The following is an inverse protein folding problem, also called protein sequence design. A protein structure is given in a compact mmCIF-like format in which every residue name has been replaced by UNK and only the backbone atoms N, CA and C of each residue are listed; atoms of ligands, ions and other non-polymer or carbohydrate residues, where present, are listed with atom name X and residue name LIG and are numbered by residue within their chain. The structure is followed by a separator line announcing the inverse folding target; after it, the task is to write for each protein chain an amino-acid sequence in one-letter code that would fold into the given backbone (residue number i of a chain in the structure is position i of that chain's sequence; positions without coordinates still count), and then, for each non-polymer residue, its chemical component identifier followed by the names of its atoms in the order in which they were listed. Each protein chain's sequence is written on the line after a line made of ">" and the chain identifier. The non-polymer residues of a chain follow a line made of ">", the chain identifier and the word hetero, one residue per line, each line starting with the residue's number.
data_IF_266687072489
#
_entry.id   IF_266687072489
#
_cell.length_a   1.000
_cell.length_b   1.000
_cell.length_c   1.000
_cell.angle_alpha   90.00
_cell.angle_beta   90.00
_cell.angle_gamma   90.00
#
_symmetry.space_group_name_H-M   'P 1'
#
loop_
_entity.id
_entity.type
_entity.pdbx_description
1 polymer ?
#
# COMPACT_ATOMS: atom_id res chain seq x y z
N UNK A 1 7.95 33.52 -1.86
CA UNK A 1 6.63 33.10 -1.16
C UNK A 1 5.79 32.02 -2.56
N UNK A 2 4.95 31.12 -2.67
CA UNK A 2 5.22 30.06 -3.32
C UNK A 2 4.16 30.15 -3.60
N UNK A 3 3.12 30.32 -4.49
CA UNK A 3 2.06 30.16 -4.95
C UNK A 3 1.60 28.61 -5.26
N UNK A 4 0.32 28.16 -4.64
CA UNK A 4 -0.72 27.56 -4.54
C UNK A 4 -1.45 27.62 -5.90
N UNK A 5 -1.12 26.59 -6.76
CA UNK A 5 -2.19 26.38 -7.64
C UNK A 5 -3.44 26.40 -7.51
N UNK A 6 -4.41 27.15 -8.37
CA UNK A 6 -6.08 27.21 -8.03
C UNK A 6 -6.21 26.12 -8.92
N UNK A 7 -6.79 24.93 -9.69
CA UNK A 7 -7.51 23.78 -10.14
C UNK A 7 -8.87 24.12 -10.33
N UNK A 8 -9.90 24.72 -10.91
CA UNK A 8 -10.74 24.57 -11.18
C UNK A 8 -11.75 22.93 -10.96
N UNK A 9 -12.26 22.61 -10.01
CA UNK A 9 -13.06 21.19 -10.35
C UNK A 9 -14.36 21.83 -10.81
N UNK A 10 -14.75 20.74 -11.78
CA UNK A 10 -16.08 20.76 -11.91
C UNK A 10 -17.08 20.44 -11.31
N UNK A 11 -18.38 21.42 -11.05
CA UNK A 11 -19.50 21.14 -10.35
C UNK A 11 -20.10 20.16 -10.73
N UNK A 12 -20.13 19.36 -9.32
CA UNK A 12 -20.65 18.45 -8.97
C UNK A 12 -21.41 18.88 -7.97
N UNK A 13 -22.66 18.94 -7.58
CA UNK A 13 -23.48 19.29 -6.55
C UNK A 13 -23.97 18.36 -5.60
N UNK A 14 -22.84 18.13 -4.70
CA UNK A 14 -23.09 17.68 -3.27
C UNK A 14 -23.06 18.37 -2.32
N UNK A 15 -24.10 18.44 -1.62
CA UNK A 15 -24.02 19.58 -1.09
C UNK A 15 -23.91 18.92 0.48
N UNK A 16 -22.67 18.76 0.69
CA UNK A 16 -22.25 17.80 1.82
C UNK A 16 -21.47 19.01 2.25
N UNK A 17 -21.83 19.42 3.61
CA UNK A 17 -20.44 20.48 4.26
C UNK A 17 -19.62 20.20 3.94
N UNK A 18 -19.00 21.14 3.74
CA UNK A 18 -17.08 21.42 4.29
C UNK A 18 -16.47 20.71 5.22
N UNK A 19 -15.85 19.62 5.16
CA UNK A 19 -15.47 19.08 6.45
C UNK A 19 -14.55 19.92 7.23
N UNK A 20 -14.35 20.39 8.47
CA UNK A 20 -13.99 21.24 9.35
C UNK A 20 -12.92 20.43 10.13
N UNK A 21 -11.86 21.57 10.88
CA UNK A 21 -11.21 20.53 12.09
C UNK A 21 -12.06 20.00 12.85
N UNK A 22 -13.18 20.98 13.20
CA UNK A 22 -13.73 20.90 14.57
C UNK A 22 -15.22 18.99 14.34
N UNK A 23 -15.14 18.88 12.97
CA UNK A 23 -15.61 17.71 12.24
C UNK A 23 -14.68 16.27 12.86
N UNK A 24 -13.28 16.85 12.60
CA UNK A 24 -12.32 15.49 13.13
C UNK A 24 -12.12 15.69 14.30
N UNK A 25 -11.96 16.61 15.40
CA UNK A 25 -11.85 16.60 16.58
C UNK A 25 -12.93 15.76 17.21
N UNK A 26 -14.24 16.27 16.58
CA UNK A 26 -15.28 15.15 17.66
C UNK A 26 -15.47 13.69 16.77
N UNK A 27 -14.40 13.05 15.80
CA UNK A 27 -14.69 12.03 15.31
C UNK A 27 -14.26 11.00 16.87
N UNK A 28 -14.59 9.76 16.26
CA UNK A 28 -14.61 8.52 17.38
C UNK A 28 -13.90 7.23 16.35
N UNK A 29 -13.13 6.80 16.83
CA UNK A 29 -12.66 5.92 16.36
C UNK A 29 -13.71 4.40 16.52
N UNK A 30 -13.77 3.61 15.54
CA UNK A 30 -14.95 2.74 16.02
C UNK A 30 -14.16 1.76 15.07
N UNK A 31 -14.83 0.06 16.05
CA UNK A 31 -13.74 -1.31 14.98
C UNK A 31 -15.56 -2.06 15.39
N UNK A 32 -15.54 -2.61 14.29
CA UNK A 32 -16.73 -3.55 14.31
C UNK A 32 -18.18 -3.03 15.03
N UNK A 33 -18.61 -1.80 14.70
CA UNK A 33 -19.37 -0.53 15.40
C UNK A 33 -19.59 0.06 17.18
N UNK A 34 -18.31 -0.75 17.94
CA UNK A 34 -17.98 -0.38 19.13
C UNK A 34 -17.19 0.81 19.02
N UNK A 35 -16.75 2.04 20.17
CA UNK A 35 -15.91 2.64 20.44
C UNK A 35 -14.83 2.35 20.95
N UNK A 36 -13.69 2.80 20.13
CA UNK A 36 -12.44 2.33 20.54
C UNK A 36 -11.22 3.22 20.95
N UNK A 37 -9.70 2.82 21.20
CA UNK A 37 -8.89 3.42 20.99
C UNK A 37 -8.34 4.01 19.91
N UNK A 38 -7.47 4.89 19.59
CA UNK A 38 -6.95 4.68 18.28
C UNK A 38 -5.68 3.74 18.18
N UNK A 39 -5.03 3.33 19.07
CA UNK A 39 -4.18 1.92 18.95
C UNK A 39 -4.88 0.92 18.47
N UNK A 40 -6.09 0.58 19.26
CA UNK A 40 -7.43 -0.52 19.04
C UNK A 40 -7.79 -0.44 17.33
N UNK A 41 -8.13 1.11 17.13
CA UNK A 41 -8.57 0.71 15.75
C UNK A 41 -7.56 0.51 14.51
N UNK A 42 -6.34 1.12 15.01
CA UNK A 42 -4.92 0.75 14.44
C UNK A 42 -5.12 -0.61 14.60
N UNK A 43 -4.73 -1.12 15.33
CA UNK A 43 -4.48 -2.74 15.07
C UNK A 43 -4.96 -3.77 14.27
N UNK A 44 -6.85 -3.20 15.07
CA UNK A 44 -7.63 -3.91 13.98
C UNK A 44 -7.49 -3.33 12.54
N UNK A 45 -7.26 -2.66 12.12
CA UNK A 45 -7.39 -1.80 10.46
C UNK A 45 -5.72 -2.68 9.91
N UNK A 46 -4.20 -3.07 10.28
CA UNK A 46 -3.24 -3.27 10.19
C UNK A 46 -3.67 -5.06 9.95
N UNK A 47 -4.46 -5.51 11.05
CA UNK A 47 -4.81 -6.90 10.98
C UNK A 47 -6.11 -7.16 9.65
N UNK A 48 -6.74 -6.67 9.38
CA UNK A 48 -7.36 -6.33 8.31
C UNK A 48 -6.70 -5.97 7.06
N UNK A 49 -5.77 -5.11 7.00
CA UNK A 49 -5.04 -5.08 5.41
C UNK A 49 -4.07 -6.23 5.47
N UNK A 50 -3.70 -7.22 5.80
CA UNK A 50 -2.64 -7.85 6.09
C UNK A 50 -0.95 -7.14 5.76
N UNK A 51 -0.87 -6.21 6.14
CA UNK A 51 0.39 -5.45 5.75
C UNK A 51 0.94 -5.18 6.88
N UNK A 52 2.32 -5.85 6.89
CA UNK A 52 3.01 -5.49 8.45
C UNK A 52 4.09 -4.05 7.97
N UNK A 53 4.30 -3.40 9.04
CA UNK A 53 5.14 -2.65 9.43
C UNK A 53 6.32 -2.96 10.23
N UNK A 54 7.29 -3.40 9.27
CA UNK A 54 8.93 -3.34 9.26
C UNK A 54 10.13 -2.50 9.10
N UNK A 55 11.14 -2.43 9.90
CA UNK A 55 12.02 -1.62 10.10
C UNK A 55 13.45 -2.32 8.55
N UNK A 56 13.34 -1.76 7.66
CA UNK A 56 14.06 -2.44 6.91
C UNK A 56 15.25 -1.45 5.80
N UNK A 57 16.09 -1.71 5.75
CA UNK A 57 17.14 -0.54 5.59
C UNK A 57 17.04 -1.06 3.98
N UNK A 58 16.90 0.43 2.97
CA UNK A 58 17.28 -0.30 1.43
C UNK A 58 18.29 1.20 1.17
N UNK A 59 18.51 0.13 -0.06
CA UNK A 59 20.21 1.33 -0.55
C UNK A 59 19.33 2.42 -1.17
N UNK A 60 20.21 3.70 -1.11
CA UNK A 60 19.32 5.12 -1.40
C UNK A 60 19.22 5.08 -2.76
N UNK A 61 19.89 4.48 -3.86
CA UNK A 61 19.56 4.00 -5.39
C UNK A 61 18.28 3.29 -5.77
N UNK A 62 17.99 2.38 -4.77
CA UNK A 62 16.67 1.64 -4.96
C UNK A 62 15.45 2.48 -5.07
N UNK A 63 15.52 3.20 -3.79
CA UNK A 63 14.38 4.25 -3.27
C UNK A 63 14.11 5.03 -4.02
N UNK A 64 15.32 6.34 -5.15
CA UNK A 64 15.09 6.94 -5.41
C UNK A 64 14.60 6.45 -7.00
N UNK A 65 15.06 5.43 -7.58
CA UNK A 65 14.57 4.77 -8.24
C UNK A 65 12.95 4.71 -8.46
N UNK A 66 12.53 3.93 -7.53
CA UNK A 66 10.94 3.82 -7.35
C UNK A 66 10.07 5.20 -6.65
N UNK A 67 10.83 6.20 -6.34
CA UNK A 67 10.32 7.46 -6.51
C UNK A 67 10.52 8.25 -7.80
N UNK A 68 10.92 8.29 -8.27
CA UNK A 68 11.32 8.41 -9.71
C UNK A 68 9.55 8.10 -10.57
N UNK A 69 9.77 6.35 -10.56
CA UNK A 69 8.47 5.41 -11.09
C UNK A 69 7.06 6.07 -10.93
N UNK A 70 7.55 6.53 -9.44
CA UNK A 70 6.11 6.39 -8.29
C UNK A 70 5.04 7.64 -9.24
N UNK A 71 4.94 8.35 -10.09
CA UNK A 71 4.06 9.09 -10.07
C UNK A 71 3.12 9.65 -9.21
N UNK A 72 1.99 9.36 -9.74
CA UNK A 72 0.43 9.07 -8.44
C UNK A 72 0.18 8.00 -7.23
N UNK A 73 1.23 6.76 -7.82
CA UNK A 73 1.44 5.64 -6.78
C UNK A 73 2.46 5.67 -6.25
N UNK A 74 2.09 5.64 -5.00
CA UNK A 74 3.41 5.80 -3.79
C UNK A 74 4.23 4.86 -4.48
N UNK A 75 5.50 5.27 -4.23
CA UNK A 75 6.52 4.21 -4.67
C UNK A 75 6.86 2.78 -3.40
N UNK A 76 6.31 2.90 -2.23
CA UNK A 76 6.23 1.62 -1.11
C UNK A 76 4.99 0.79 -2.03
N UNK A 77 4.22 1.43 -2.54
CA UNK A 77 3.50 0.04 -3.59
C UNK A 77 3.97 -0.58 -4.53
N UNK A 78 5.06 0.14 -5.39
CA UNK A 78 5.58 -0.11 -6.83
C UNK A 78 6.84 -1.08 -6.04
N UNK A 79 7.44 -1.14 -4.92
CA UNK A 79 8.24 -1.72 -4.27
C UNK A 79 7.93 -3.41 -4.03
N UNK A 80 6.81 -2.92 -3.04
CA UNK A 80 5.52 -4.30 -2.69
C UNK A 80 5.58 -5.25 -3.81
N UNK A 81 5.39 -4.56 -4.57
CA UNK A 81 4.71 -5.31 -6.19
C UNK A 81 5.96 -5.76 -6.72
N UNK A 82 6.67 -5.28 -7.00
CA UNK A 82 8.34 -6.19 -7.51
C UNK A 82 8.75 -6.67 -7.04
N UNK A 83 8.65 -6.86 -4.97
CA UNK A 83 8.64 -7.81 -4.02
C UNK A 83 7.84 -9.50 -4.45
N UNK A 84 6.50 -9.13 -4.73
CA UNK A 84 5.82 -9.81 -4.84
C UNK A 84 6.03 -11.07 -6.15
N UNK A 85 6.46 -10.41 -7.18
CA UNK A 85 7.08 -10.81 -8.22
C UNK A 85 8.09 -11.63 -8.04
N UNK A 86 9.15 -11.09 -7.46
CA UNK A 86 10.22 -11.72 -7.72
C UNK A 86 9.96 -12.80 -6.81
N UNK A 87 9.35 -12.90 -5.60
CA UNK A 87 8.83 -14.10 -5.17
C UNK A 87 8.23 -15.34 -5.33
N UNK A 88 7.07 -14.82 -6.96
CA UNK A 88 6.18 -15.58 -7.60
C UNK A 88 6.97 -16.40 -8.55
N UNK A 89 7.99 -15.53 -9.56
CA UNK A 89 9.22 -15.76 -10.14
C UNK A 89 10.04 -17.13 -9.56
N UNK A 90 10.40 -16.79 -8.31
CA UNK A 90 11.55 -17.99 -7.91
C UNK A 90 10.98 -19.32 -7.53
N UNK A 91 9.27 -18.50 -7.09
CA UNK A 91 8.75 -20.28 -7.06
C UNK A 91 8.53 -20.79 -7.82
N UNK A 92 8.28 -20.18 -9.14
CA UNK A 92 7.81 -21.42 -10.40
C UNK A 92 8.83 -21.78 -11.32
N UNK A 93 10.05 -21.02 -11.07
CA UNK A 93 11.24 -21.60 -11.38
C UNK A 93 11.71 -22.63 -10.70
N UNK A 94 11.61 -22.64 -9.51
CA UNK A 94 11.70 -24.00 -8.52
C UNK A 94 11.13 -25.05 -8.76
N UNK A 95 9.23 -25.12 -9.11
CA UNK A 95 8.18 -25.51 -9.90
C UNK A 95 8.68 -26.49 -11.05
N UNK A 96 9.57 -25.26 -11.88
CA UNK A 96 9.46 -25.68 -13.78
C UNK A 96 10.69 -26.95 -13.31
N UNK A 97 11.90 -26.83 -12.66
CA UNK A 97 12.80 -27.35 -12.31
C UNK A 97 12.85 -28.71 -11.64
N UNK A 98 11.63 -28.94 -10.92
CA UNK A 98 11.64 -29.96 -10.16
C UNK A 98 10.61 -31.08 -11.88
N UNK A 99 9.82 -30.48 -12.11
CA UNK A 99 8.74 -30.90 -13.18
C UNK A 99 9.69 -31.53 -14.20
N UNK A 100 10.85 -30.44 -15.00
CA UNK A 100 11.45 -31.00 -16.21
C UNK A 100 12.43 -32.32 -15.68
N UNK A 101 13.06 -32.27 -14.01
CA UNK A 101 13.77 -33.36 -13.90
C UNK A 101 13.04 -34.91 -14.01
N UNK A 102 11.94 -34.58 -13.21
CA UNK A 102 10.64 -35.35 -13.21
C UNK A 102 10.24 -36.50 -14.39
N UNK A 103 10.30 -35.33 -15.72
CA UNK A 103 10.30 -36.18 -17.23
C UNK A 103 11.42 -36.39 -17.44
N UNK A 104 12.65 -36.17 -17.41
CA UNK A 104 14.10 -36.61 -17.92
C UNK A 104 14.53 -37.85 -16.99
N UNK A 105 13.86 -37.79 -16.03
CA UNK A 105 14.19 -39.36 -15.25
C UNK A 105 12.99 -40.12 -15.28
N UNK A 106 11.73 -40.16 -15.64
CA UNK A 106 11.03 -40.75 -15.97
C UNK A 106 11.14 -41.42 -17.48
N UNK A 107 12.19 -41.07 -18.21
CA UNK A 107 12.35 -41.82 -19.50
C UNK A 107 13.66 -42.79 -19.47
#
# INVERSE_FOLDING_TARGET
>A
MKQTSSTATPDISDEAPCLTQSDFDRAKFKVAGQDASKSEWQSAVRTKTGKLRINIMLDAPIVEHFKALAGERGYQTLINDTLRRAVAGERLEADLRTIIREELHAT
#
